data_IF_186912657554
#
_entry.id   IF_186912657554
#
_cell.length_a   1.000
_cell.length_b   1.000
_cell.length_c   1.000
_cell.angle_alpha   90.00
_cell.angle_beta   90.00
_cell.angle_gamma   90.00
#
_symmetry.space_group_name_H-M   'P 1'
#
loop_
_entity.id
_entity.type
_entity.pdbx_description
1 polymer ?
#
# COMPACT_ATOMS: atom_id res chain seq x y z
N UNK A 1 2.90 -2.26 -5.92
CA UNK A 1 3.58 -1.45 -4.57
C UNK A 1 4.58 -1.51 -4.29
N UNK A 2 5.63 -2.62 -5.17
CA UNK A 2 7.10 -2.24 -4.73
C UNK A 2 7.98 -1.17 -5.08
N UNK A 3 8.58 -0.57 -4.67
CA UNK A 3 9.72 -1.30 -3.55
C UNK A 3 9.09 -1.28 -1.88
N UNK A 4 7.44 -0.49 -2.24
CA UNK A 4 7.20 -0.30 -0.35
C UNK A 4 6.97 -1.43 0.24
N UNK A 5 5.91 -2.50 -0.80
CA UNK A 5 5.46 -3.80 -0.02
C UNK A 5 5.71 -4.69 -1.52
N UNK A 6 6.41 -5.74 -0.78
CA UNK A 6 7.28 -7.22 -1.68
C UNK A 6 6.07 -8.05 -1.93
N UNK A 7 5.53 -8.96 -2.70
CA UNK A 7 5.08 -10.23 -2.71
C UNK A 7 4.97 -10.74 -1.32
N UNK A 8 3.92 -11.48 -0.78
CA UNK A 8 4.12 -12.46 0.19
C UNK A 8 4.56 -11.10 1.60
N UNK A 9 4.80 -10.42 1.53
CA UNK A 9 4.31 -9.36 2.81
C UNK A 9 2.90 -9.14 3.33
N UNK A 10 2.91 -9.05 4.89
CA UNK A 10 1.65 -9.44 5.49
C UNK A 10 1.41 -7.87 6.01
N UNK A 11 0.07 -7.56 5.75
CA UNK A 11 -0.10 -6.05 6.89
C UNK A 11 -1.34 -6.13 8.02
N UNK A 12 -0.60 -5.42 8.51
CA UNK A 12 -2.07 -4.69 9.68
C UNK A 12 -2.20 -3.49 9.26
N UNK A 13 -3.90 -3.61 9.30
CA UNK A 13 -4.97 -2.69 8.64
C UNK A 13 -5.65 -2.46 10.08
N UNK A 14 -6.10 -0.66 9.60
CA UNK A 14 -6.89 -0.18 10.39
C UNK A 14 -7.71 0.52 9.78
N UNK A 15 -9.07 -0.54 10.09
CA UNK A 15 -10.25 0.27 9.31
C UNK A 15 -10.86 1.35 10.17
N UNK A 16 -12.11 1.98 9.39
CA UNK A 16 -12.31 3.34 9.26
C UNK A 16 -11.58 4.29 10.33
N UNK A 17 -10.10 3.99 10.28
CA UNK A 17 -9.39 5.48 9.91
C UNK A 17 -9.67 6.02 9.07
N UNK A 18 -8.96 7.49 9.31
CA UNK A 18 -9.14 9.13 8.31
C UNK A 18 -7.63 8.37 7.97
N UNK A 19 -8.09 8.23 6.22
CA UNK A 19 -6.82 8.08 5.17
C UNK A 19 -6.33 9.57 5.23
N UNK A 20 -5.28 9.77 4.49
CA UNK A 20 -4.62 10.81 4.33
C UNK A 20 -3.40 11.03 3.06
N UNK A 21 -2.99 11.84 2.33
CA UNK A 21 -2.33 11.80 1.41
C UNK A 21 -0.70 10.77 2.25
N UNK A 22 -0.36 9.90 1.76
CA UNK A 22 0.70 9.21 1.36
C UNK A 22 0.20 7.82 2.43
N UNK A 23 -0.81 7.49 2.59
CA UNK A 23 -1.38 6.40 3.61
C UNK A 23 -1.24 5.67 2.48
N UNK A 24 -0.90 4.26 2.68
CA UNK A 24 -1.01 2.59 2.31
C UNK A 24 -2.12 2.31 2.42
N UNK A 25 -3.56 2.38 1.73
CA UNK A 25 -4.34 1.39 1.32
C UNK A 25 -4.81 0.95 1.25
N UNK A 26 -6.22 -0.52 1.89
CA UNK A 26 -6.62 -1.59 0.96
C UNK A 26 -7.97 -1.06 0.63
N UNK A 27 -8.47 -1.26 -0.78
CA UNK A 27 -9.79 -0.79 -1.26
C UNK A 27 -10.20 -2.13 -2.52
N UNK A 28 -11.59 -2.15 -2.44
CA UNK A 28 -12.23 -2.63 -3.60
C UNK A 28 -12.13 -2.18 -4.18
N UNK A 29 -11.92 -2.95 -5.47
CA UNK A 29 -11.55 -2.57 -7.09
C UNK A 29 -12.54 -2.15 -7.26
N UNK A 30 -12.63 -0.76 -8.07
CA UNK A 30 -13.96 -0.16 -8.54
C UNK A 30 -15.01 -1.22 -9.55
N UNK A 31 -14.29 -1.84 -10.40
CA UNK A 31 -15.30 -2.92 -11.35
C UNK A 31 -14.64 -4.21 -11.17
N UNK A 32 -14.29 -4.65 -9.95
CA UNK A 32 -14.06 -5.82 -9.94
C UNK A 32 -14.62 -6.35 -8.13
N UNK A 33 -15.38 -6.02 -7.60
CA UNK A 33 -15.38 -5.66 -6.13
C UNK A 33 -15.58 -6.96 -5.12
N UNK A 34 -15.23 -8.16 -5.85
CA UNK A 34 -14.44 -8.98 -5.31
C UNK A 34 -12.92 -9.02 -4.82
N UNK A 35 -12.19 -7.81 -5.83
CA UNK A 35 -11.09 -7.74 -5.80
C UNK A 35 -10.68 -6.86 -4.61
N UNK A 36 -9.76 -7.54 -3.53
CA UNK A 36 -9.39 -6.32 -3.16
C UNK A 36 -7.60 -6.08 -3.47
N UNK A 37 -7.12 -4.73 -3.43
CA UNK A 37 -6.08 -3.89 -3.66
C UNK A 37 -5.61 -3.39 -2.90
N UNK A 38 -3.99 -3.56 -2.86
CA UNK A 38 -3.67 -2.35 -2.05
C UNK A 38 -2.34 -0.96 -3.00
N UNK A 39 -2.95 -0.01 -2.75
CA UNK A 39 -2.50 1.42 -3.06
C UNK A 39 -2.64 2.48 -2.45
N UNK A 40 -1.17 3.40 -3.02
CA UNK A 40 -1.19 4.60 -1.86
C UNK A 40 -2.19 5.50 -2.17
N UNK A 41 -2.78 6.23 -1.17
CA UNK A 41 -3.67 7.83 -1.16
C UNK A 41 -2.45 8.62 -2.08
N UNK A 42 -3.10 9.08 -2.79
CA UNK A 42 -1.86 10.29 -2.90
C UNK A 42 -2.40 11.64 -2.93
N UNK A 43 -3.61 11.31 -3.21
CA UNK A 43 -4.67 13.19 -2.82
C UNK A 43 -6.07 12.74 -2.66
N UNK A 44 -7.18 13.26 -1.92
CA UNK A 44 -8.46 13.39 -2.00
C UNK A 44 -8.71 14.24 -3.53
N UNK A 45 -9.79 13.38 -4.38
CA UNK A 45 -10.28 14.50 -5.16
C UNK A 45 -12.11 14.26 -5.11
N UNK A 46 -12.54 15.22 -5.94
CA UNK A 46 -13.55 15.21 -5.75
C UNK A 46 -14.51 13.44 -5.86
N UNK A 47 -15.26 13.29 -5.19
CA UNK A 47 -15.72 11.89 -5.25
C UNK A 47 -15.14 11.00 -4.64
N UNK A 48 -13.38 10.92 -4.06
CA UNK A 48 -12.97 10.44 -3.34
C UNK A 48 -11.45 10.12 -3.31
N UNK A 49 -10.61 9.48 -3.28
CA UNK A 49 -9.50 9.66 -3.45
C UNK A 49 -8.59 8.93 -4.67
N UNK A 50 -8.09 9.45 -5.33
CA UNK A 50 -6.91 9.32 -6.17
C UNK A 50 -5.74 8.35 -5.45
N UNK A 51 -5.74 7.06 -5.89
CA UNK A 51 -4.93 5.89 -5.56
C UNK A 51 -4.00 5.65 -6.70
N UNK A 52 -2.60 5.38 -6.40
CA UNK A 52 -1.36 5.00 -7.17
C UNK A 52 -0.76 4.23 -6.87
N UNK A 53 0.02 3.38 -7.82
CA UNK A 53 1.02 2.32 -7.48
C UNK A 53 2.47 2.88 -6.97
N UNK A 54 3.07 2.26 -6.01
CA UNK A 54 4.58 2.60 -5.80
C UNK A 54 5.55 1.80 -6.97
N UNK A 55 4.99 0.83 -7.71
CA UNK A 55 5.86 0.39 -8.67
C UNK A 55 5.53 1.13 -10.23
N UNK A 56 6.68 2.11 -10.33
CA UNK A 56 6.93 2.43 -11.72
C UNK A 56 6.86 1.90 -13.10
N UNK A 57 6.65 0.83 -12.90
CA UNK A 57 7.11 -0.43 -13.88
C UNK A 57 5.29 -1.37 -13.86
N UNK A 58 4.54 -0.88 -13.71
CA UNK A 58 3.22 -1.50 -13.24
C UNK A 58 2.04 -0.24 -13.30
N UNK A 59 2.09 -0.30 -14.76
CA UNK A 59 1.53 0.86 -15.77
C UNK A 59 -0.11 1.04 -15.28
N UNK A 60 -0.52 0.05 -15.10
CA UNK A 60 -2.20 -0.35 -14.69
C UNK A 60 -2.62 -1.28 -13.12
N UNK A 61 -3.91 -0.98 -13.12
CA UNK A 61 -4.61 -1.03 -11.99
C UNK A 61 -4.54 -0.02 -10.64
N UNK A 62 -4.75 0.86 -11.55
CA UNK A 62 -4.62 2.43 -10.50
C UNK A 62 -5.53 3.39 -10.98
N UNK A 63 -5.62 4.55 -10.08
CA UNK A 63 -6.53 5.18 -10.64
C UNK A 63 -6.18 6.00 -12.13
N UNK A 64 -5.57 5.75 -12.72
CA UNK A 64 -5.07 5.98 -13.75
C UNK A 64 -6.18 5.44 -15.14
N UNK A 65 -6.48 4.01 -14.67
CA UNK A 65 -7.32 3.76 -15.18
C UNK A 65 -8.96 3.52 -14.84
N UNK A 66 -9.11 4.09 -13.46
CA UNK A 66 -10.67 4.03 -13.18
C UNK A 66 -10.74 5.04 -12.49
N UNK A 67 -10.12 5.45 -12.63
CA UNK A 67 -10.58 7.14 -11.99
C UNK A 67 -10.18 7.29 -10.53
N UNK A 68 -11.23 8.47 -9.87
CA UNK A 68 -10.95 8.50 -8.45
C UNK A 68 -12.01 7.54 -7.72
N UNK A 69 -11.09 6.95 -6.77
CA UNK A 69 -11.62 5.37 -6.26
C UNK A 69 -12.85 6.40 -4.83
N UNK A 70 -14.09 5.89 -4.92
CA UNK A 70 -15.22 6.47 -3.79
C UNK A 70 -14.85 5.64 -2.25
N UNK A 71 -15.22 6.94 -1.29
CA UNK A 71 -14.18 6.51 -0.10
C UNK A 71 -15.03 5.16 0.63
N UNK A 72 -16.21 4.77 0.15
CA UNK A 72 -16.68 3.58 0.37
C UNK A 72 -16.12 2.06 0.65
N UNK A 73 -15.15 2.60 -0.92
CA UNK A 73 -14.17 1.19 -1.78
C UNK A 73 -12.86 1.27 -0.97
N UNK A 74 -12.96 2.15 -0.10
CA UNK A 74 -11.52 2.22 0.75
C UNK A 74 -11.67 1.44 2.29
N UNK A 75 -11.26 0.83 2.39
CA UNK A 75 -11.44 -0.34 3.62
C UNK A 75 -10.72 -0.25 5.01
N UNK A 76 -9.59 0.38 4.38
CA UNK A 76 -8.77 0.36 5.68
C UNK A 76 -7.53 1.27 5.08
N UNK A 77 -7.10 1.37 6.30
CA UNK A 77 -5.29 1.83 6.29
C UNK A 77 -4.21 0.82 6.57
N UNK A 78 -3.19 0.53 5.90
CA UNK A 78 -2.30 -0.28 6.50
C UNK A 78 -1.07 0.65 7.41
N UNK A 79 -0.90 0.18 8.74
CA UNK A 79 -0.40 0.69 9.63
C UNK A 79 1.39 0.12 9.64
N UNK A 80 1.12 -1.07 9.74
CA UNK A 80 2.65 -2.01 9.79
C UNK A 80 2.63 -2.80 8.69
N UNK A 81 3.85 -3.21 7.79
CA UNK A 81 4.33 -4.28 7.53
C UNK A 81 5.13 -5.35 8.20
N UNK A 82 4.86 -6.29 7.89
CA UNK A 82 5.26 -7.73 8.26
C UNK A 82 5.74 -8.14 7.14
N UNK A 83 7.68 -8.95 6.89
CA UNK A 83 7.57 -9.53 6.07
C UNK A 83 7.93 -11.10 6.94
N UNK A 84 6.65 -12.03 6.34
CA UNK A 84 7.61 -13.78 6.38
C UNK A 84 9.24 -13.78 6.54
N UNK A 85 9.16 -14.84 7.39
CA UNK A 85 10.73 -14.93 7.23
C UNK A 85 10.96 -16.34 5.55
N UNK A 86 11.76 -16.54 5.01
CA UNK A 86 12.18 -17.80 4.02
C UNK A 86 12.45 -18.65 4.92
N UNK A 87 11.91 -19.89 4.26
CA UNK A 87 12.36 -21.32 4.61
C UNK A 87 13.82 -21.47 4.58
N UNK A 88 14.35 -21.42 4.34
CA UNK A 88 16.02 -21.43 4.11
C UNK A 88 16.92 -20.78 4.91
N UNK A 89 16.48 -19.84 5.95
CA UNK A 89 17.40 -18.94 6.10
C UNK A 89 18.23 -19.84 7.80
N UNK A 90 18.94 -20.51 7.73
CA UNK A 90 19.83 -21.53 8.46
C UNK A 90 20.73 -20.64 9.59
N UNK A 91 21.43 -19.66 9.19
CA UNK A 91 22.34 -18.66 9.90
C UNK A 91 21.72 -17.60 10.88
N UNK A 92 22.45 -17.12 11.83
CA UNK A 92 22.11 -16.48 12.91
C UNK A 92 21.74 -15.25 12.11
N UNK A 93 22.86 -14.59 11.65
CA UNK A 93 22.97 -13.38 10.95
C UNK A 93 21.95 -13.09 9.84
N UNK A 94 21.94 -14.37 9.30
CA UNK A 94 20.31 -13.85 7.87
C UNK A 94 19.15 -13.79 9.44
N UNK A 95 19.20 -14.65 10.44
CA UNK A 95 17.76 -14.28 11.49
C UNK A 95 17.93 -12.79 11.89
N UNK A 96 19.15 -12.19 12.00
CA UNK A 96 19.01 -11.20 12.95
C UNK A 96 18.69 -9.98 12.13
N UNK A 97 19.68 -10.04 10.72
CA UNK A 97 19.25 -9.12 9.65
C UNK A 97 17.28 -9.42 9.15
N UNK A 98 16.64 -10.62 9.10
CA UNK A 98 15.53 -10.70 9.47
C UNK A 98 14.67 -10.26 10.03
N UNK A 99 15.04 -9.84 11.54
CA UNK A 99 14.13 -9.96 12.47
C UNK A 99 14.38 -8.12 12.15
N UNK A 100 15.50 -7.46 12.34
CA UNK A 100 15.51 -6.23 12.08
C UNK A 100 14.78 -5.41 10.87
N UNK A 101 14.27 -5.99 9.68
CA UNK A 101 14.03 -5.68 8.48
C UNK A 101 12.46 -6.10 8.57
N UNK A 102 11.99 -7.11 8.90
CA UNK A 102 11.01 -7.39 9.25
C UNK A 102 9.45 -7.11 9.54
N UNK A 103 9.34 -6.21 10.63
CA UNK A 103 8.64 -5.44 11.11
C UNK A 103 8.85 -4.02 10.45
N UNK A 104 8.12 -3.24 9.78
CA UNK A 104 8.69 -1.61 8.98
C UNK A 104 6.91 -1.21 9.41
N UNK A 105 7.28 -0.15 10.02
CA UNK A 105 5.80 1.24 10.25
C UNK A 105 5.08 1.40 8.93
N UNK A 106 4.08 1.39 8.22
CA UNK A 106 3.55 1.95 7.23
C UNK A 106 3.34 3.83 7.61
N UNK A 107 3.83 4.38 7.98
CA UNK A 107 3.78 5.83 8.07
C UNK A 107 3.19 6.85 6.87
N UNK A 108 2.05 7.85 7.27
CA UNK A 108 1.66 8.22 5.87
C UNK A 108 3.40 9.19 5.15
N UNK A 109 3.55 9.04 4.00
CA UNK A 109 4.85 9.38 3.25
C UNK A 109 4.08 10.52 2.33
N UNK A 110 4.40 11.53 2.73
CA UNK A 110 3.57 12.92 2.20
C UNK A 110 4.48 12.75 0.94
N UNK A 111 5.82 12.43 1.29
CA UNK A 111 7.10 12.65 -0.07
C UNK A 111 6.65 11.87 -0.87
N UNK A 112 6.30 10.54 -0.80
CA UNK A 112 5.91 9.55 -1.83
C UNK A 112 4.32 10.24 -2.68
N UNK A 113 3.41 10.59 -1.87
CA UNK A 113 2.28 10.93 -2.43
C UNK A 113 2.91 12.49 -3.60
N UNK A 114 3.77 13.26 -3.03
CA UNK A 114 4.14 14.15 -3.86
C UNK A 114 4.42 13.79 -5.24
N UNK A 115 5.69 12.84 -5.24
CA UNK A 115 6.40 12.52 -6.33
C UNK A 115 5.08 11.88 -7.35
N UNK A 116 4.49 11.06 -6.72
CA UNK A 116 3.44 10.32 -7.57
C UNK A 116 2.53 11.23 -8.39
N UNK A 117 2.28 12.44 -7.37
CA UNK A 117 1.51 13.38 -8.17
C UNK A 117 2.04 14.10 -9.39
N UNK A 118 3.50 13.86 -9.46
CA UNK A 118 4.19 14.94 -9.98
C UNK A 118 4.24 14.04 -11.79
N UNK A 119 4.30 12.86 -12.04
CA UNK A 119 4.08 11.96 -13.08
C UNK A 119 2.87 12.21 -13.69
#
# INVERSE_FOLDING_TARGET
MVPTLLHGDRLVVRYGAVVRPGDVVVLRHPFQQDLLVVKRAVERRPGGWWVLGDNPYNETGDSTDYGTVPEELVLATAVLRFRPRAADQSSLRARLSWAVSALRPLWPDASASSRLRAR
#
